data_IF_199087543608
#
_entry.id   IF_199087543608
#
_cell.length_a   1.000
_cell.length_b   1.000
_cell.length_c   1.000
_cell.angle_alpha   90.00
_cell.angle_beta   90.00
_cell.angle_gamma   90.00
#
_symmetry.space_group_name_H-M   'P 1'
#
loop_
_entity.id
_entity.type
_entity.pdbx_description
1 polymer ?
#
# COMPACT_ATOMS: atom_id res chain seq x y z
N UNK A 1 5.66 33.51 2.97
CA UNK A 1 6.94 32.98 3.08
C UNK A 1 5.95 31.46 3.42
N UNK A 2 5.74 31.01 2.61
CA UNK A 2 5.03 29.13 2.66
C UNK A 2 5.88 28.20 2.85
N UNK A 3 6.05 27.63 3.83
CA UNK A 3 7.32 26.31 4.05
C UNK A 3 7.11 25.56 2.60
N UNK A 4 8.08 25.18 1.71
CA UNK A 4 8.24 23.92 1.58
C UNK A 4 7.79 22.50 2.40
N UNK A 5 6.48 21.93 2.12
CA UNK A 5 6.12 20.47 3.00
C UNK A 5 5.63 20.26 1.22
N UNK A 6 6.71 19.37 0.75
CA UNK A 6 6.55 18.55 -0.36
C UNK A 6 7.94 17.70 -0.69
N UNK A 7 8.53 17.21 0.13
CA UNK A 7 9.43 16.36 0.62
C UNK A 7 8.58 14.53 0.16
N UNK A 8 8.17 14.88 -1.18
CA UNK A 8 7.69 13.72 -1.18
C UNK A 8 8.65 12.73 -1.05
N UNK A 9 8.89 11.77 0.43
CA UNK A 9 9.73 10.42 0.85
C UNK A 9 10.22 9.68 -0.78
N UNK A 10 10.99 10.38 -1.40
CA UNK A 10 11.01 9.73 -3.07
C UNK A 10 12.12 8.24 -1.86
N UNK A 11 11.08 7.15 -2.08
CA UNK A 11 11.74 6.05 -0.74
C UNK A 11 12.27 5.38 -1.86
N UNK A 12 13.67 5.77 -1.44
CA UNK A 12 14.65 5.61 -1.74
C UNK A 12 14.97 3.48 -2.05
N UNK A 13 13.92 3.15 -2.93
CA UNK A 13 13.96 1.55 -3.17
C UNK A 13 15.79 0.95 -3.32
N UNK A 14 16.69 1.51 -3.16
CA UNK A 14 18.02 1.55 -3.83
C UNK A 14 18.94 0.13 -3.20
N UNK A 15 18.13 -0.45 -2.13
CA UNK A 15 18.82 -1.65 -1.42
C UNK A 15 18.06 -2.00 -0.65
N UNK A 16 17.00 -2.38 -0.93
CA UNK A 16 16.45 -3.04 0.17
C UNK A 16 16.29 -4.59 -0.51
N UNK A 17 16.07 -5.96 0.54
CA UNK A 17 16.03 -7.03 0.08
C UNK A 17 14.63 -7.43 -0.39
N UNK A 18 14.10 -8.42 -0.81
CA UNK A 18 13.01 -9.12 -0.89
C UNK A 18 11.83 -9.09 0.11
N UNK A 19 12.79 -9.45 1.01
CA UNK A 19 12.36 -9.70 2.93
C UNK A 19 11.68 -8.02 3.41
N UNK A 20 12.95 -6.84 2.74
CA UNK A 20 12.48 -5.72 3.29
C UNK A 20 11.21 -5.11 2.42
N UNK A 21 11.15 -4.97 1.49
CA UNK A 21 9.92 -4.90 0.49
C UNK A 21 9.26 -5.45 0.99
N UNK A 22 8.67 -6.66 1.22
CA UNK A 22 7.45 -7.18 1.87
C UNK A 22 6.80 -6.46 2.96
N UNK A 23 8.28 -6.81 4.24
CA UNK A 23 7.97 -5.94 5.36
C UNK A 23 7.08 -4.82 5.19
N UNK A 24 7.62 -3.79 4.47
CA UNK A 24 7.06 -2.47 3.67
C UNK A 24 5.75 -2.52 3.50
N UNK A 25 5.21 -3.51 2.82
CA UNK A 25 4.04 -3.77 2.04
C UNK A 25 3.16 -4.35 3.31
N UNK A 26 3.14 -4.43 4.83
CA UNK A 26 3.05 -4.97 5.79
C UNK A 26 1.33 -4.19 6.04
N UNK A 27 1.95 -2.76 6.55
CA UNK A 27 1.48 -1.66 7.07
C UNK A 27 -0.33 -1.26 6.22
N UNK A 28 -0.38 -0.83 4.76
CA UNK A 28 -1.08 -0.78 4.21
C UNK A 28 -1.87 -2.61 3.69
N UNK A 29 -1.04 -3.45 4.04
CA UNK A 29 -2.28 -5.01 3.88
C UNK A 29 -3.22 -4.67 4.89
N UNK A 30 -2.23 -4.07 6.86
CA UNK A 30 -3.24 -4.40 7.68
C UNK A 30 -4.40 -3.14 7.81
N UNK A 31 -3.75 -1.78 6.81
CA UNK A 31 -4.99 -1.23 6.74
C UNK A 31 -6.06 -1.31 6.00
N UNK A 32 -6.16 -2.31 4.59
CA UNK A 32 -6.90 -2.86 3.92
C UNK A 32 -7.46 -3.43 4.71
N UNK A 33 -7.18 -4.58 5.82
CA UNK A 33 -7.68 -5.65 6.43
C UNK A 33 -8.60 -5.18 7.69
N UNK A 34 -8.22 -3.98 8.09
CA UNK A 34 -9.09 -3.58 9.03
C UNK A 34 -10.78 -2.76 8.32
N UNK A 35 -9.59 -1.93 7.26
CA UNK A 35 -11.30 -1.78 6.44
C UNK A 35 -12.02 -2.49 5.84
N UNK A 36 -11.86 -3.65 5.61
CA UNK A 36 -12.20 -4.75 5.04
C UNK A 36 -13.08 -5.47 6.38
N UNK A 37 -12.60 -5.52 7.63
CA UNK A 37 -13.23 -5.89 8.88
C UNK A 37 -14.80 -4.45 9.16
N UNK A 38 -14.28 -3.25 8.98
CA UNK A 38 -15.16 -2.43 8.91
C UNK A 38 -16.29 -2.23 8.53
N UNK A 39 -16.28 -3.39 6.86
CA UNK A 39 -17.04 -3.17 5.71
C UNK A 39 -18.17 -4.16 5.97
N UNK A 40 -17.31 -5.26 6.38
CA UNK A 40 -18.09 -6.77 7.32
C UNK A 40 -19.10 -5.96 8.36
N UNK A 41 -19.07 -4.96 9.35
CA UNK A 41 -19.53 -4.82 10.53
C UNK A 41 -20.72 -4.02 9.81
N UNK A 42 -20.67 -2.86 8.79
CA UNK A 42 -21.18 -2.29 8.24
C UNK A 42 -22.31 -2.80 7.36
N UNK A 43 -22.33 -4.05 6.95
CA UNK A 43 -23.05 -4.71 6.35
C UNK A 43 -23.70 -5.68 7.36
N UNK A 44 -23.58 -6.14 8.71
CA UNK A 44 -24.57 -6.36 9.58
C UNK A 44 -25.34 -5.00 9.67
N UNK A 45 -24.96 -3.91 10.16
CA UNK A 45 -26.11 -2.71 10.65
C UNK A 45 -27.03 -2.47 9.53
N UNK A 46 -27.17 -2.86 8.52
CA UNK A 46 -27.68 -2.80 7.81
C UNK A 46 -27.99 -0.77 7.16
N UNK A 47 -29.16 -0.41 7.72
CA UNK A 47 -29.63 0.85 6.82
C UNK A 47 -28.97 2.36 8.01
N UNK A 48 -28.45 1.57 9.21
CA UNK A 48 -28.06 2.26 10.67
C UNK A 48 -26.70 3.42 9.45
N UNK A 49 -25.98 2.89 8.58
CA UNK A 49 -24.87 3.79 8.10
C UNK A 49 -25.10 5.03 7.40
N UNK A 50 -24.71 6.22 7.64
CA UNK A 50 -24.53 6.99 6.91
C UNK A 50 -23.34 6.87 5.74
N UNK A 51 -23.97 7.77 4.28
CA UNK A 51 -23.21 6.85 3.37
C UNK A 51 -21.65 7.88 3.19
N UNK A 52 -21.99 8.68 4.20
CA UNK A 52 -20.85 9.75 4.60
C UNK A 52 -19.69 8.90 5.12
N UNK A 53 -19.66 7.87 5.56
CA UNK A 53 -18.89 6.93 6.58
C UNK A 53 -18.37 6.18 5.94
N UNK A 54 -18.78 5.55 4.70
CA UNK A 54 -18.82 4.90 3.48
C UNK A 54 -17.99 5.63 2.65
N UNK A 55 -17.82 6.77 2.54
CA UNK A 55 -17.07 7.53 1.06
C UNK A 55 -15.68 7.64 2.26
N UNK A 56 -15.97 8.55 3.67
CA UNK A 56 -14.62 8.01 4.17
C UNK A 56 -13.85 7.16 4.27
N UNK A 57 -14.52 5.54 4.68
CA UNK A 57 -13.70 4.65 4.52
C UNK A 57 -12.92 4.53 3.11
N UNK A 58 -13.68 4.29 1.60
CA UNK A 58 -13.24 4.64 0.50
C UNK A 58 -12.05 5.40 -0.02
N UNK A 59 -12.05 6.72 0.64
CA UNK A 59 -10.88 7.59 0.45
C UNK A 59 -9.82 6.93 1.56
N UNK A 60 -9.97 6.60 2.32
CA UNK A 60 -8.79 5.65 3.46
C UNK A 60 -8.04 4.88 2.66
N UNK A 61 -8.78 4.13 1.48
CA UNK A 61 -8.24 3.10 0.87
C UNK A 61 -7.05 3.35 -0.21
N UNK A 62 -7.69 4.74 -0.88
CA UNK A 62 -7.23 4.87 -2.11
C UNK A 62 -5.53 4.79 -2.43
N UNK A 63 -5.01 5.61 -1.21
CA UNK A 63 -3.36 6.08 -1.26
C UNK A 63 -3.16 4.57 -0.85
N UNK A 64 -3.52 3.47 0.25
CA UNK A 64 -2.98 2.17 0.26
C UNK A 64 -3.04 1.51 -0.78
N UNK A 65 -3.83 0.96 -1.79
CA UNK A 65 -3.97 0.32 -2.92
C UNK A 65 -2.72 0.69 -3.95
N UNK A 66 -2.53 2.46 -4.43
CA UNK A 66 -1.90 2.58 -4.52
C UNK A 66 -0.23 2.74 -4.36
N UNK A 67 0.15 2.82 -3.35
CA UNK A 67 1.48 2.42 -2.56
C UNK A 67 1.51 0.96 -2.68
N UNK A 68 0.56 -0.06 -2.48
CA UNK A 68 1.08 -1.42 -2.56
C UNK A 68 1.13 -2.04 -3.94
N UNK A 69 0.74 -1.01 -5.16
CA UNK A 69 0.77 -1.15 -6.34
C UNK A 69 2.33 -1.05 -6.75
N UNK A 70 2.85 0.15 -6.32
CA UNK A 70 4.07 0.30 -6.67
C UNK A 70 4.77 -0.45 -5.95
N UNK A 71 4.96 -0.92 -4.82
CA UNK A 71 5.86 -1.63 -3.94
C UNK A 71 6.20 -2.81 -4.66
N UNK A 72 4.82 -3.42 -5.05
CA UNK A 72 4.73 -4.69 -5.92
C UNK A 72 5.61 -4.77 -6.59
N UNK A 73 5.06 -3.65 -7.74
CA UNK A 73 6.03 -3.39 -9.25
C UNK A 73 7.30 -3.74 -9.15
N UNK A 74 7.84 -2.36 -7.54
CA UNK A 74 9.18 -3.15 -7.40
C UNK A 74 9.62 -3.60 -7.17
N UNK A 75 9.39 -4.97 -6.52
CA UNK A 75 9.57 -6.16 -5.83
C UNK A 75 9.58 -7.35 -7.22
N UNK A 76 8.76 -7.21 -7.92
CA UNK A 76 8.74 -7.66 -9.12
C UNK A 76 9.77 -7.41 -9.93
N UNK A 77 10.44 -6.22 -10.03
CA UNK A 77 11.60 -5.64 -10.67
C UNK A 77 12.72 -5.53 -10.29
N UNK A 78 12.63 -5.91 -8.94
CA UNK A 78 14.15 -6.48 -8.06
C UNK A 78 14.50 -7.92 -8.65
N UNK A 79 13.41 -8.64 -7.95
CA UNK A 79 13.17 -10.01 -8.59
C UNK A 79 13.61 -10.87 -9.75
N UNK A 80 13.33 -10.23 -10.85
CA UNK A 80 13.57 -9.92 -13.07
C UNK A 80 14.91 -9.31 -13.09
N UNK A 81 15.49 -8.81 -12.17
CA UNK A 81 17.22 -8.49 -12.13
C UNK A 81 17.90 -9.30 -12.03
N UNK A 82 17.54 -9.79 -10.51
CA UNK A 82 18.26 -11.09 -9.69
C UNK A 82 18.49 -12.20 -10.30
N UNK A 83 17.34 -12.56 -11.20
CA UNK A 83 17.43 -14.02 -11.59
C UNK A 83 18.31 -13.88 -13.21
N UNK A 84 18.47 -12.65 -13.48
CA UNK A 84 18.61 -12.34 -14.98
C UNK A 84 20.56 -12.46 -14.32
N UNK A 85 21.44 -11.85 -13.57
CA UNK A 85 22.34 -11.81 -13.01
C UNK A 85 22.93 -13.00 -12.80
N UNK A 86 21.84 -13.85 -12.42
CA UNK A 86 22.10 -15.54 -12.23
C UNK A 86 22.22 -16.34 -13.42
N UNK A 87 21.85 -16.17 -14.36
CA UNK A 87 21.45 -16.87 -15.54
C UNK A 87 23.05 -16.68 -16.83
N UNK A 88 23.57 -14.84 -15.90
CA UNK A 88 24.96 -14.71 -16.81
C UNK A 88 25.74 -15.00 -16.44
N UNK A 89 25.62 -15.61 -14.79
CA UNK A 89 27.03 -16.19 -14.37
C UNK A 89 27.53 -17.22 -14.40
#
# INVERSE_FOLDING_TARGET
>A
MAKDRGQTEELTFKNCGIVDAVHRMEPELQHLAGVLATLQIFGEAGDSIEPVALAALARSMEGSIDELTICWRQLFEAVAKESRTEATA
#
